data_IF_591188164715
#
_entry.id   IF_591188164715
#
_cell.length_a   1.000
_cell.length_b   1.000
_cell.length_c   1.000
_cell.angle_alpha   90.00
_cell.angle_beta   90.00
_cell.angle_gamma   90.00
#
_symmetry.space_group_name_H-M   'P 1'
#
loop_
_entity.id
_entity.type
_entity.pdbx_description
1 polymer ?
#
# COMPACT_ATOMS: atom_id res chain seq x y z
N UNK A 1 7.60 -4.44 -10.20
CA UNK A 1 7.33 -5.87 -9.83
C UNK A 1 6.07 -6.17 -10.86
N UNK A 2 5.98 -7.17 -11.71
CA UNK A 2 5.03 -7.53 -12.40
C UNK A 2 3.81 -8.73 -11.60
N UNK A 3 2.69 -8.63 -10.99
CA UNK A 3 2.17 -9.47 -10.45
C UNK A 3 0.57 -10.10 -11.32
N UNK A 4 0.70 -10.89 -11.27
CA UNK A 4 -0.71 -11.81 -12.04
C UNK A 4 -2.02 -12.08 -11.12
N UNK A 5 -2.97 -12.63 -11.57
CA UNK A 5 -4.27 -12.53 -10.63
C UNK A 5 -3.60 -13.85 -9.21
N UNK A 6 -3.83 -14.14 -8.43
CA UNK A 6 -3.33 -14.48 -7.08
C UNK A 6 -2.04 -14.54 -6.78
N UNK A 7 -0.91 -13.71 -7.46
CA UNK A 7 -0.11 -13.73 -6.79
C UNK A 7 -0.12 -12.88 -6.15
N UNK A 8 1.30 -12.86 -5.01
CA UNK A 8 1.06 -11.60 -3.92
C UNK A 8 3.11 -11.37 -3.65
N UNK A 9 3.15 -10.04 -3.37
CA UNK A 9 4.25 -9.84 -3.19
C UNK A 9 4.38 -9.13 -1.51
N UNK A 10 5.48 -9.48 -1.16
CA UNK A 10 6.43 -8.59 -0.10
C UNK A 10 6.86 -7.13 -0.50
N UNK A 11 6.52 -5.73 -0.52
CA UNK A 11 6.83 -4.84 -0.30
C UNK A 11 7.97 -4.62 1.00
N UNK A 12 9.44 -4.34 0.82
CA UNK A 12 10.38 -4.61 1.02
C UNK A 12 10.60 -3.38 2.28
N UNK A 13 10.83 -3.20 4.00
CA UNK A 13 10.64 -2.07 4.88
C UNK A 13 11.82 -0.95 4.04
N UNK A 14 11.00 0.29 3.89
CA UNK A 14 11.74 1.51 3.44
C UNK A 14 11.28 1.72 2.09
N UNK A 15 10.94 0.74 1.12
CA UNK A 15 10.73 0.15 -0.42
C UNK A 15 9.19 1.92 -0.75
N UNK A 16 9.71 2.83 -1.85
CA UNK A 16 8.76 3.31 -2.11
C UNK A 16 7.98 2.32 -3.16
N UNK A 17 6.74 2.39 -3.52
CA UNK A 17 6.29 1.71 -4.44
C UNK A 17 4.99 2.33 -4.60
N UNK A 18 4.30 2.08 -5.92
CA UNK A 18 3.39 2.71 -6.73
C UNK A 18 2.78 1.54 -7.50
N UNK A 19 1.83 1.06 -7.28
CA UNK A 19 1.00 0.09 -7.63
C UNK A 19 0.23 0.91 -9.02
N UNK A 20 0.21 0.10 -10.06
CA UNK A 20 -0.42 0.74 -10.99
C UNK A 20 -0.63 -0.41 -11.86
N UNK A 21 -1.70 -0.53 -12.74
CA UNK A 21 -2.55 -1.17 -13.57
C UNK A 21 -3.07 -0.43 -15.05
N UNK A 22 -2.56 -1.05 -16.19
CA UNK A 22 -3.08 -0.46 -17.20
C UNK A 22 -5.01 -0.79 -17.58
N UNK A 23 -5.22 -1.32 -16.98
CA UNK A 23 -6.83 -2.13 -17.12
C UNK A 23 -7.25 -2.27 -15.48
N UNK A 24 -8.59 -2.19 -15.24
CA UNK A 24 -9.26 -1.59 -14.38
C UNK A 24 -8.92 -3.25 -13.53
N UNK A 25 -8.29 -3.28 -12.11
CA UNK A 25 -8.47 -4.60 -11.40
C UNK A 25 -8.42 -4.24 -9.75
N UNK A 26 -8.70 -5.46 -9.59
CA UNK A 26 -8.65 -5.73 -7.78
C UNK A 26 -7.31 -6.11 -6.97
N UNK A 27 -7.17 -5.57 -5.87
CA UNK A 27 -5.96 -5.94 -5.09
C UNK A 27 -6.49 -5.68 -3.71
N UNK A 28 -5.82 -6.58 -3.22
CA UNK A 28 -5.35 -6.70 -1.79
C UNK A 28 -4.21 -5.83 -0.93
N UNK A 29 -4.55 -5.15 -0.49
CA UNK A 29 -3.22 -4.52 0.23
C UNK A 29 -3.90 -4.87 2.00
N UNK A 30 -2.31 -5.78 1.89
CA UNK A 30 -2.31 -6.30 3.96
C UNK A 30 -1.23 -5.44 4.41
N UNK A 31 -1.98 -4.59 5.59
CA UNK A 31 -0.90 -3.36 6.45
C UNK A 31 -1.23 -4.00 7.91
N UNK A 32 -0.04 -3.48 8.48
CA UNK A 32 -0.17 -3.48 10.04
C UNK A 32 -1.34 -2.75 10.74
N UNK A 33 -2.16 -3.39 11.59
CA UNK A 33 -3.44 -2.49 12.05
C UNK A 33 -2.94 -1.35 12.47
N UNK A 34 -3.87 -0.25 11.90
CA UNK A 34 -3.86 1.21 12.67
C UNK A 34 -2.69 2.02 11.61
N UNK A 35 -2.54 1.61 10.35
CA UNK A 35 -2.32 2.05 9.31
C UNK A 35 -2.75 3.40 8.60
N UNK A 36 -3.16 4.63 8.71
CA UNK A 36 -3.69 5.57 8.46
C UNK A 36 -3.70 6.30 7.05
N UNK A 37 -4.44 5.25 5.88
CA UNK A 37 -4.01 5.26 4.51
C UNK A 37 -4.24 6.76 3.72
N UNK A 38 -4.74 8.05 4.62
CA UNK A 38 -4.98 8.98 4.21
C UNK A 38 -5.31 9.81 5.39
N UNK A 39 -4.56 10.12 6.70
CA UNK A 39 -4.26 10.44 7.78
C UNK A 39 -6.23 10.69 8.55
N UNK A 40 -6.43 11.91 8.84
CA UNK A 40 -7.40 12.50 9.16
C UNK A 40 -8.34 13.44 7.83
N UNK A 41 -7.68 12.85 6.77
CA UNK A 41 -7.56 14.28 5.57
C UNK A 41 -6.26 15.66 6.18
N UNK A 42 -5.31 14.97 6.78
CA UNK A 42 -4.66 16.37 7.00
C UNK A 42 -3.19 16.09 5.92
N UNK A 43 -3.09 16.79 5.19
CA UNK A 43 -2.63 16.72 4.03
C UNK A 43 -2.45 14.92 3.84
N UNK A 44 -3.38 15.31 2.22
CA UNK A 44 -3.95 13.70 1.66
C UNK A 44 -3.30 12.45 2.03
N UNK A 45 -1.87 12.42 1.73
CA UNK A 45 -1.37 10.79 2.02
C UNK A 45 -0.53 10.96 3.40
N UNK A 46 -0.72 11.04 4.61
CA UNK A 46 -0.80 11.05 6.24
C UNK A 46 -0.72 9.34 6.69
N UNK A 47 0.01 9.21 7.54
CA UNK A 47 -0.02 7.80 8.07
C UNK A 47 0.65 8.23 9.42
N UNK A 48 -0.57 8.11 11.13
CA UNK A 48 0.64 7.56 12.34
C UNK A 48 0.33 6.13 13.19
N UNK A 49 1.23 6.06 13.53
CA UNK A 49 1.91 4.70 14.17
C UNK A 49 0.93 2.62 14.41
N UNK A 50 1.07 2.21 13.46
CA UNK A 50 1.92 1.25 13.68
C UNK A 50 3.02 0.95 12.42
N UNK A 51 3.76 1.57 11.62
CA UNK A 51 4.56 2.40 10.65
C UNK A 51 5.75 1.98 9.95
N UNK A 52 5.61 -0.08 10.06
CA UNK A 52 6.70 -0.20 8.78
C UNK A 52 6.51 1.00 7.40
N UNK A 53 7.33 2.09 7.40
CA UNK A 53 8.33 1.44 6.13
C UNK A 53 8.98 0.51 5.94
#
# INVERSE_FOLDING_TARGET
VQLNEGEMIVVPRGEEHKPFADEECRVLLVEPKGVVNTGAAGGQLTAENDVWI
#
